data_IF_795004528729
#
_entry.id   IF_795004528729
#
_cell.length_a   1.000
_cell.length_b   1.000
_cell.length_c   1.000
_cell.angle_alpha   90.00
_cell.angle_beta   90.00
_cell.angle_gamma   90.00
#
_symmetry.space_group_name_H-M   'P 1'
#
loop_
_entity.id
_entity.type
_entity.pdbx_description
1 polymer ?
#
# COMPACT_ATOMS: atom_id res chain seq x y z
N UNK A 1 6.49 -11.11 -14.96
CA UNK A 1 6.01 -10.08 -14.57
C UNK A 1 7.21 -9.10 -13.81
N UNK A 2 7.53 -8.01 -13.65
CA UNK A 2 8.77 -7.60 -13.41
C UNK A 2 8.78 -6.52 -12.32
N UNK A 3 9.23 -6.79 -11.03
CA UNK A 3 8.96 -6.35 -9.88
C UNK A 3 10.18 -5.24 -9.67
N UNK A 4 10.36 -3.93 -9.66
CA UNK A 4 10.73 -2.12 -9.95
C UNK A 4 10.10 -1.42 -8.82
N UNK A 5 11.72 -0.83 -8.16
CA UNK A 5 10.77 0.46 -7.27
C UNK A 5 10.35 1.77 -8.27
N UNK A 6 9.28 1.95 -8.23
CA UNK A 6 8.89 3.10 -8.97
C UNK A 6 9.72 4.33 -8.84
N UNK A 7 9.66 5.27 -10.21
CA UNK A 7 10.87 6.02 -10.22
C UNK A 7 9.49 7.60 -10.42
N UNK A 8 10.39 8.43 -11.08
CA UNK A 8 9.27 10.00 -11.42
C UNK A 8 8.38 9.67 -12.30
N UNK A 9 9.27 8.95 -13.38
CA UNK A 9 8.57 8.88 -14.78
C UNK A 9 7.02 7.58 -14.65
N UNK A 10 6.77 7.37 -13.73
CA UNK A 10 5.97 6.52 -13.25
C UNK A 10 4.85 6.93 -12.64
N UNK A 11 4.81 8.40 -12.31
CA UNK A 11 3.60 9.14 -11.69
C UNK A 11 2.67 9.22 -12.47
N UNK A 12 2.40 9.16 -13.65
CA UNK A 12 1.52 9.50 -14.08
C UNK A 12 0.18 8.33 -14.19
N UNK A 13 1.07 6.88 -14.77
CA UNK A 13 0.90 5.51 -14.76
C UNK A 13 -0.21 5.46 -13.00
N UNK A 14 1.28 5.63 -12.07
CA UNK A 14 0.72 5.50 -11.08
C UNK A 14 -0.43 5.82 -10.14
N UNK A 15 -1.06 7.35 -10.81
CA UNK A 15 -2.04 8.06 -11.02
C UNK A 15 -3.30 7.05 -11.53
N UNK A 16 -3.16 6.74 -12.44
CA UNK A 16 -4.21 6.05 -12.90
C UNK A 16 -4.31 4.71 -12.31
N UNK A 17 -3.68 3.97 -11.86
CA UNK A 17 -3.60 2.65 -11.13
C UNK A 17 -4.26 2.81 -9.95
N UNK A 18 -4.00 4.07 -9.09
CA UNK A 18 -4.30 4.25 -7.78
C UNK A 18 -5.78 4.93 -7.78
N UNK A 19 -6.77 5.40 -9.30
CA UNK A 19 -7.81 5.63 -9.63
C UNK A 19 -8.52 4.10 -9.95
N UNK A 20 -7.97 3.50 -10.17
CA UNK A 20 -8.28 2.19 -10.37
C UNK A 20 -8.70 1.52 -8.81
N UNK A 21 -7.75 1.57 -8.20
CA UNK A 21 -8.26 1.41 -6.71
C UNK A 21 -8.78 1.99 -5.77
N UNK A 22 -8.83 3.27 -5.91
CA UNK A 22 -9.98 4.00 -4.97
C UNK A 22 -11.70 3.55 -5.55
N UNK A 23 -11.41 3.64 -6.81
CA UNK A 23 -12.95 3.39 -7.55
C UNK A 23 -13.20 1.84 -6.65
N UNK A 24 -12.37 0.61 -6.90
CA UNK A 24 -12.93 -0.73 -6.73
C UNK A 24 -12.67 -1.06 -4.64
N UNK A 25 -11.94 -0.30 -3.93
CA UNK A 25 -11.91 0.24 -2.56
C UNK A 25 -13.38 0.75 -2.09
N UNK A 26 -13.77 1.27 -3.13
CA UNK A 26 -15.50 2.31 -2.53
C UNK A 26 -16.31 1.09 -2.71
N UNK A 27 -16.21 0.16 -3.44
CA UNK A 27 -17.26 -0.86 -4.68
C UNK A 27 -16.85 -1.78 -3.19
N UNK A 28 -15.92 -2.47 -2.96
CA UNK A 28 -15.72 -3.76 -2.10
C UNK A 28 -15.76 -3.62 -0.52
N UNK A 29 -15.91 -1.79 -0.10
CA UNK A 29 -16.13 -1.41 1.47
C UNK A 29 -17.65 -1.10 1.62
N UNK A 30 -18.21 -0.87 0.24
CA UNK A 30 -19.70 -0.70 0.72
C UNK A 30 -19.79 0.61 1.08
N UNK A 31 -18.87 1.76 0.81
CA UNK A 31 -18.88 3.23 1.70
C UNK A 31 -19.48 3.95 0.82
N UNK A 32 -20.74 4.58 1.07
CA UNK A 32 -21.90 5.12 0.72
C UNK A 32 -21.36 6.70 0.45
N UNK A 33 -20.64 7.24 1.59
CA UNK A 33 -19.97 8.55 0.90
C UNK A 33 -18.80 8.34 0.18
N UNK A 34 -19.32 8.96 -1.17
CA UNK A 34 -18.29 8.95 -1.99
C UNK A 34 -16.83 9.17 -1.73
N UNK A 35 -16.22 8.91 -1.47
CA UNK A 35 -15.13 9.16 -0.93
C UNK A 35 -14.18 9.93 -2.34
N UNK A 36 -14.44 10.89 -2.22
CA UNK A 36 -13.70 12.27 -3.18
C UNK A 36 -12.27 11.57 -3.46
N UNK A 37 -12.31 10.38 -4.58
CA UNK A 37 -11.28 9.75 -5.43
C UNK A 37 -10.04 11.15 -5.73
N UNK A 38 -8.71 10.90 -4.79
CA UNK A 38 -8.23 11.80 -4.43
C UNK A 38 -6.82 11.94 -5.29
N UNK A 39 -6.78 10.81 -5.92
CA UNK A 39 -5.78 10.81 -7.18
C UNK A 39 -5.43 11.53 -8.48
N UNK A 40 -6.89 11.94 -9.11
CA UNK A 40 -6.81 12.87 -9.52
C UNK A 40 -6.79 14.40 -9.50
N UNK A 41 -6.78 14.69 -8.08
CA UNK A 41 -6.61 16.08 -7.64
C UNK A 41 -4.97 16.10 -7.50
N UNK A 42 -4.64 17.65 -6.76
CA UNK A 42 -3.26 18.38 -7.21
C UNK A 42 -2.65 17.89 -5.82
N UNK A 43 -3.57 17.25 -4.20
CA UNK A 43 -3.41 16.78 -3.02
C UNK A 43 -3.01 15.17 -3.43
N UNK A 44 -3.36 14.53 -4.24
CA UNK A 44 -3.41 12.94 -4.66
C UNK A 44 -2.09 13.06 -5.57
N UNK A 45 -1.44 13.81 -6.49
CA UNK A 45 -0.35 13.87 -7.40
C UNK A 45 0.62 13.85 -6.47
N UNK A 46 0.63 15.01 -5.08
CA UNK A 46 1.66 15.51 -4.22
C UNK A 46 1.90 14.23 -3.37
N UNK A 47 0.88 13.53 -2.98
CA UNK A 47 0.68 12.00 -2.34
C UNK A 47 2.11 11.02 -2.77
N UNK A 48 1.60 11.20 -4.03
CA UNK A 48 2.42 10.12 -4.92
C UNK A 48 4.08 10.47 -5.14
N UNK A 49 4.51 11.17 -5.44
CA UNK A 49 5.99 12.37 -5.42
C UNK A 49 5.89 12.03 -4.15
N UNK A 50 5.26 12.39 -2.98
CA UNK A 50 6.10 11.96 -1.43
C UNK A 50 6.62 11.03 -1.37
N UNK A 51 5.78 9.76 -2.34
CA UNK A 51 6.35 8.21 -1.95
C UNK A 51 7.57 7.52 -2.32
N UNK A 52 7.67 8.37 -3.76
CA UNK A 52 9.10 8.51 -4.33
C UNK A 52 10.15 9.21 -4.01
N UNK A 53 10.01 10.34 -3.43
CA UNK A 53 10.86 10.84 -3.27
C UNK A 53 11.84 11.27 -1.85
N UNK A 54 11.17 10.87 -1.54
CA UNK A 54 11.25 11.06 0.19
C UNK A 54 11.85 9.42 0.85
N UNK A 55 13.13 9.60 1.36
CA UNK A 55 14.31 8.60 1.85
C UNK A 55 13.44 7.40 2.21
N UNK A 56 12.34 8.03 3.34
CA UNK A 56 12.12 6.76 4.29
C UNK A 56 10.28 6.50 3.63
N UNK A 57 10.57 6.26 2.46
CA UNK A 57 9.43 5.92 2.13
C UNK A 57 9.58 5.31 0.15
N UNK A 58 9.30 4.12 -0.14
CA UNK A 58 8.85 3.79 -1.26
C UNK A 58 7.35 3.00 -1.74
N UNK A 59 7.40 2.94 -3.12
CA UNK A 59 6.31 2.56 -3.98
C UNK A 59 7.01 1.24 -5.04
N UNK A 60 6.73 0.04 -4.15
CA UNK A 60 7.17 -1.23 -5.60
C UNK A 60 5.96 -1.22 -6.43
N UNK A 61 6.25 -1.21 -7.61
CA UNK A 61 5.49 -1.86 -8.87
C UNK A 61 5.87 -3.16 -9.68
N UNK A 62 4.89 -3.75 -10.14
CA UNK A 62 4.92 -4.73 -10.91
C UNK A 62 4.45 -4.76 -12.36
N UNK A 63 5.51 -4.95 -13.47
CA UNK A 63 5.14 -4.41 -14.88
C UNK A 63 4.53 -5.53 -15.44
N UNK A 64 3.28 -5.64 -16.34
CA UNK A 64 3.03 -7.03 -17.68
C UNK A 64 3.89 -7.11 -18.77
N UNK A 65 4.24 -7.55 -19.72
CA UNK A 65 4.62 -8.12 -20.74
C UNK A 65 5.05 -6.81 -21.51
N UNK A 66 3.51 -6.02 -21.53
CA UNK A 66 3.21 -4.89 -22.34
C UNK A 66 3.68 -3.12 -21.28
N UNK A 67 5.28 -3.93 -20.17
CA UNK A 67 5.70 -3.13 -19.64
C UNK A 67 4.35 -1.54 -18.81
N UNK A 68 3.19 -2.51 -18.70
CA UNK A 68 2.39 -1.44 -18.06
C UNK A 68 2.12 -1.96 -16.33
N UNK A 69 1.85 -0.91 -15.71
CA UNK A 69 2.03 -1.33 -14.25
C UNK A 69 0.52 -1.70 -14.27
N UNK A 70 0.72 -3.07 -13.21
CA UNK A 70 -0.84 -3.88 -12.93
C UNK A 70 -0.57 -4.37 -11.66
N UNK A 71 0.13 -4.14 -10.39
CA UNK A 71 0.36 -3.63 -9.21
C UNK A 71 1.12 -2.89 -8.97
N UNK A 72 0.79 -2.81 -8.00
CA UNK A 72 1.75 -1.87 -7.11
C UNK A 72 1.95 -1.89 -5.29
N UNK A 73 2.61 -1.61 -4.65
CA UNK A 73 2.80 -1.55 -2.76
C UNK A 73 3.06 0.09 -2.44
N UNK A 74 2.22 1.10 -1.95
CA UNK A 74 3.08 1.54 -1.06
C UNK A 74 3.45 1.46 -0.02
N UNK A 75 4.48 1.91 0.93
CA UNK A 75 5.28 1.68 2.34
C UNK A 75 6.25 2.67 2.44
N UNK A 76 6.11 3.03 3.84
CA UNK A 76 6.58 4.30 5.14
C UNK A 76 7.12 3.42 5.90
N UNK A 77 8.46 4.35 6.08
CA UNK A 77 9.20 4.18 7.30
C UNK A 77 8.72 4.86 8.73
N UNK A 78 7.47 4.86 9.88
CA UNK A 78 7.73 5.77 10.86
C UNK A 78 8.91 5.70 11.50
N UNK A 79 9.93 6.07 11.78
CA UNK A 79 11.07 6.71 12.82
C UNK A 79 10.47 7.13 13.85
N UNK A 80 11.01 6.60 15.18
CA UNK A 80 10.75 6.86 16.45
C UNK A 80 10.64 8.48 16.69
N UNK A 81 9.63 8.85 17.64
CA UNK A 81 9.48 10.27 17.64
C UNK A 81 11.11 10.35 18.34
N UNK A 82 12.07 11.83 18.60
CA UNK A 82 12.92 11.75 18.71
C UNK A 82 13.33 11.31 20.41
N UNK A 83 13.79 10.94 21.49
CA UNK A 83 14.72 10.39 22.07
C UNK A 83 13.60 8.83 22.83
N UNK A 84 12.72 8.35 21.94
CA UNK A 84 11.94 7.27 22.51
C UNK A 84 12.42 5.70 22.28
N UNK A 85 12.69 5.22 23.37
CA UNK A 85 12.82 3.71 22.93
C UNK A 85 11.53 2.97 22.15
N UNK A 86 10.94 3.28 21.14
CA UNK A 86 9.50 3.24 20.92
C UNK A 86 10.47 2.06 19.81
N UNK A 87 10.05 0.64 18.98
CA UNK A 87 10.09 -0.04 17.95
C UNK A 87 10.05 1.34 16.43
N UNK A 88 10.91 1.07 15.74
CA UNK A 88 10.82 1.66 14.00
C UNK A 88 9.75 0.65 13.36
N UNK A 89 8.77 1.13 12.69
CA UNK A 89 7.75 0.25 12.05
C UNK A 89 7.87 0.83 10.43
N UNK A 90 7.71 0.02 9.81
CA UNK A 90 7.37 0.00 8.59
C UNK A 90 6.06 -0.41 8.22
N UNK A 91 5.17 0.90 7.57
CA UNK A 91 4.10 0.55 7.45
C UNK A 91 3.47 0.19 5.88
N UNK A 92 2.92 -0.94 5.68
CA UNK A 92 2.23 -1.10 4.33
C UNK A 92 1.08 -0.01 3.97
N UNK A 93 1.01 0.71 3.01
CA UNK A 93 -0.05 2.25 3.37
C UNK A 93 -1.09 1.35 2.51
N UNK A 94 -0.47 1.27 1.37
CA UNK A 94 -1.66 0.48 0.25
C UNK A 94 -1.07 -0.40 -0.69
N UNK A 95 -1.78 -1.67 -1.11
CA UNK A 95 -1.32 -2.12 -2.07
C UNK A 95 -2.41 -2.86 -3.03
N UNK A 96 -2.31 -2.90 -3.95
CA UNK A 96 -3.14 -2.76 -5.30
C UNK A 96 -2.99 -3.90 -6.35
N UNK A 97 -3.61 -5.26 -6.59
CA UNK A 97 -3.60 -5.89 -7.78
C UNK A 97 -4.53 -5.66 -8.57
N UNK A 98 -4.34 -5.34 -9.84
CA UNK A 98 -5.53 -5.27 -10.95
C UNK A 98 -6.67 -6.64 -11.16
N UNK A 99 -7.63 -7.03 -10.97
CA UNK A 99 -8.42 -8.04 -10.79
C UNK A 99 -7.87 -8.98 -11.25
N UNK A 100 -7.70 -8.86 -12.88
CA UNK A 100 -7.22 -10.01 -14.29
C UNK A 100 -5.97 -10.83 -13.73
N UNK A 101 -4.81 -9.79 -12.51
CA UNK A 101 -3.82 -10.02 -12.68
C UNK A 101 -3.44 -11.06 -10.54
N UNK A 102 -4.77 -10.86 -10.38
CA UNK A 102 -5.11 -11.87 -9.00
C UNK A 102 -4.77 -12.67 -8.98
N UNK A 103 -4.55 -13.50 -7.62
CA UNK A 103 -4.34 -14.94 -7.33
C UNK A 103 -3.21 -16.05 -8.14
N UNK A 104 -2.44 -14.69 -9.35
CA UNK A 104 -1.35 -14.92 -9.44
C UNK A 104 0.32 -14.56 -8.71
N UNK A 105 0.19 -14.71 -7.26
CA UNK A 105 1.09 -14.69 -6.39
C UNK A 105 1.92 -13.27 -6.77
N UNK A 106 1.34 -12.11 -7.52
CA UNK A 106 1.81 -10.52 -7.24
C UNK A 106 1.57 -10.33 -6.09
N UNK A 107 0.58 -10.16 -5.65
CA UNK A 107 0.59 -9.34 -4.08
C UNK A 107 1.32 -10.43 -3.28
N UNK A 108 1.25 -11.18 -2.58
CA UNK A 108 3.39 -12.15 -2.20
C UNK A 108 4.04 -11.45 -2.68
N UNK A 109 4.19 -11.49 -3.62
CA UNK A 109 5.66 -11.19 -4.44
C UNK A 109 6.33 -9.60 -3.38
N UNK A 110 4.82 -8.47 -3.73
CA UNK A 110 5.02 -7.46 -3.14
C UNK A 110 5.44 -7.15 -1.72
N UNK A 111 4.48 -7.76 -0.93
CA UNK A 111 4.50 -8.25 0.35
C UNK A 111 6.24 -8.75 1.05
N UNK A 112 6.65 -9.74 -0.10
CA UNK A 112 7.96 -9.93 0.28
C UNK A 112 9.12 -9.20 0.10
N UNK A 113 8.82 -8.29 -1.25
CA UNK A 113 9.62 -6.94 -1.11
C UNK A 113 9.46 -6.24 -0.40
N UNK A 114 8.13 -5.70 0.44
CA UNK A 114 8.13 -4.69 1.58
C UNK A 114 9.03 -5.03 3.00
N UNK A 115 8.77 -6.55 2.87
CA UNK A 115 9.67 -7.53 4.84
C UNK A 115 11.34 -6.91 4.27
N UNK A 116 11.82 -7.42 2.90
CA UNK A 116 13.28 -7.02 2.76
C UNK A 116 13.77 -5.58 2.95
N UNK A 117 12.95 -4.90 2.37
CA UNK A 117 13.12 -2.94 1.96
C UNK A 117 12.85 -2.77 3.57
N UNK A 118 11.81 -3.45 4.78
CA UNK A 118 11.73 -2.82 6.08
C UNK A 118 12.97 -3.39 6.56
N UNK A 119 13.67 -4.48 6.61
CA UNK A 119 14.37 -5.13 7.56
C UNK A 119 15.99 -4.14 6.55
N UNK A 120 16.04 -4.18 6.08
CA UNK A 120 17.07 -2.77 5.08
C UNK A 120 16.87 -1.64 5.51
N UNK A 121 15.73 -1.36 5.99
CA UNK A 121 15.84 0.39 6.73
C UNK A 121 15.72 0.29 8.18
N UNK A 122 15.99 -1.08 9.26
CA UNK A 122 16.15 -1.44 10.02
C UNK A 122 14.72 -1.47 10.99
N UNK A 123 13.80 -1.74 10.67
CA UNK A 123 12.47 -1.57 10.78
C UNK A 123 12.10 -3.20 11.73
N UNK A 124 11.96 -2.76 13.04
CA UNK A 124 11.61 -3.83 14.09
C UNK A 124 9.87 -4.49 14.01
N UNK A 125 8.88 -3.91 13.25
CA UNK A 125 7.97 -3.98 12.92
C UNK A 125 7.02 -3.60 12.03
N UNK A 126 6.59 -4.83 11.31
CA UNK A 126 5.79 -4.57 10.15
C UNK A 126 4.40 -4.16 10.33
N UNK A 127 3.84 -3.26 9.97
CA UNK A 127 2.27 -2.33 10.06
C UNK A 127 1.29 -2.60 8.60
N UNK A 128 0.43 -3.31 8.70
CA UNK A 128 -1.13 -2.82 7.73
C UNK A 128 -1.98 -2.82 8.55
N UNK A 129 -3.31 -1.71 8.09
CA UNK A 129 -3.96 -1.14 8.75
C UNK A 129 -4.92 -1.89 7.04
N UNK A 130 -6.36 -2.39 8.11
CA UNK A 130 -7.47 -2.58 6.72
C UNK A 130 -8.91 -2.51 7.77
N UNK A 131 -9.67 -2.07 6.89
CA UNK A 131 -11.13 -2.30 7.39
C UNK A 131 -11.66 -3.81 7.68
N UNK A 132 -11.99 -3.59 9.12
CA UNK A 132 -12.54 -5.43 9.74
C UNK A 132 -13.94 -5.64 8.65
N UNK A 133 -14.62 -5.25 7.93
CA UNK A 133 -15.13 -6.02 6.87
C UNK A 133 -14.48 -6.35 5.39
N UNK A 134 -13.53 -6.04 5.18
CA UNK A 134 -12.48 -6.56 4.25
C UNK A 134 -11.40 -7.79 4.18
N UNK A 135 -12.51 -9.06 4.31
CA UNK A 135 -12.18 -10.30 4.52
C UNK A 135 -11.12 -10.68 3.54
N UNK A 136 -10.95 -10.26 2.65
CA UNK A 136 -10.45 -10.85 1.27
C UNK A 136 -8.90 -10.33 2.07
N UNK A 137 -8.56 -9.14 2.34
CA UNK A 137 -7.36 -8.41 2.97
C UNK A 137 -6.79 -9.29 4.21
N UNK A 138 -7.93 -9.62 4.89
CA UNK A 138 -7.50 -10.10 6.58
C UNK A 138 -6.72 -11.24 5.86
N UNK A 139 -7.49 -12.36 5.33
CA UNK A 139 -6.96 -13.46 4.95
C UNK A 139 -6.11 -13.72 4.33
N UNK A 140 -6.04 -12.52 3.17
CA UNK A 140 -4.27 -12.53 2.51
C UNK A 140 -3.75 -12.15 3.71
N UNK A 141 -3.32 -11.33 4.70
CA UNK A 141 -2.13 -10.94 5.61
C UNK A 141 -1.93 -11.89 6.21
N UNK A 142 -3.17 -12.53 6.74
CA UNK A 142 -2.71 -13.65 7.90
C UNK A 142 -1.58 -14.78 7.48
N UNK A 143 -2.44 -14.94 6.46
CA UNK A 143 -1.78 -15.95 5.26
C UNK A 143 -0.20 -15.40 5.09
N UNK A 144 0.23 -13.95 4.71
CA UNK A 144 1.51 -13.76 4.61
C UNK A 144 1.99 -13.10 6.31
N UNK A 145 1.93 -13.94 7.11
CA UNK A 145 2.63 -13.76 8.51
C UNK A 145 1.61 -13.10 9.49
N UNK A 146 0.84 -11.56 8.91
CA UNK A 146 0.59 -11.09 10.07
C UNK A 146 -0.45 -11.15 10.61
N UNK A 147 -0.39 -10.28 12.14
CA UNK A 147 -1.69 -10.78 13.44
C UNK A 147 -2.28 -9.46 13.51
N UNK A 148 -3.10 -9.48 14.11
CA UNK A 148 -4.11 -8.44 14.53
C UNK A 148 -3.46 -8.06 16.23
N UNK A 149 -2.96 -6.72 15.46
CA UNK A 149 -2.17 -5.77 16.89
C UNK A 149 -3.71 -5.00 17.65
N UNK A 150 -4.65 -4.27 16.90
CA UNK A 150 -5.26 -3.57 17.93
C UNK A 150 -6.56 -3.51 17.03
N UNK A 151 -7.51 -2.96 17.21
CA UNK A 151 -8.96 -2.70 16.54
C UNK A 151 -9.58 -1.48 16.95
N UNK A 152 -9.78 -0.99 16.32
CA UNK A 152 -10.39 0.50 16.46
C UNK A 152 -12.20 0.52 17.01
N UNK A 153 -12.71 0.72 17.56
CA UNK A 153 -14.18 0.76 17.85
C UNK A 153 -14.64 2.59 17.84
N UNK A 154 -15.95 2.33 16.84
CA UNK A 154 -16.24 3.80 16.50
C UNK A 154 -18.30 3.37 16.69
N UNK A 155 -18.77 4.52 17.55
CA UNK A 155 -19.96 4.73 17.95
C UNK A 155 -20.64 6.15 17.44
N UNK A 156 -21.65 6.17 16.40
CA UNK A 156 -21.98 7.59 15.86
C UNK A 156 -22.68 8.27 16.60
N UNK A 157 -21.89 9.29 17.21
CA UNK A 157 -22.49 10.22 18.24
C UNK A 157 -23.94 11.43 17.13
#
# INVERSE_FOLDING_TARGET
MELEIAKKTDIEELKQICNEFSKQEEDDLNIKDKIKNPYNTKKGIEFIQTYITKRNRTVFIIRNKKKNIVAFLFAKINPPKFNSKKPIKADLTMMYVKAHYRSKGLGKQLTDEFKVWANKKGADKLNVTLWTHNKKADKFYRREGFKTSTTTLEMNS
#
